data_IF_009382912095
#
_entry.id   IF_009382912095
#
_cell.length_a   1.000
_cell.length_b   1.000
_cell.length_c   1.000
_cell.angle_alpha   90.00
_cell.angle_beta   90.00
_cell.angle_gamma   90.00
#
_symmetry.space_group_name_H-M   'P 1'
#
loop_
_entity.id
_entity.type
_entity.pdbx_description
1 polymer ?
#
# COMPACT_ATOMS: atom_id res chain seq x y z
N UNK A 1 -2.64 -16.06 -25.70
CA UNK A 1 -2.91 -14.70 -25.12
C UNK A 1 -3.29 -14.88 -24.31
N UNK A 2 -2.61 -14.70 -22.84
CA UNK A 2 -2.78 -14.89 -21.32
C UNK A 2 -3.98 -13.69 -21.31
N UNK A 3 -5.22 -13.90 -20.93
CA UNK A 3 -6.22 -13.14 -20.30
C UNK A 3 -5.36 -11.89 -19.72
N UNK A 4 -6.06 -9.94 -19.64
CA UNK A 4 -5.16 -9.48 -18.65
C UNK A 4 -5.91 -9.56 -17.51
N UNK A 5 -5.08 -9.85 -16.60
CA UNK A 5 -6.00 -9.25 -15.19
C UNK A 5 -6.03 -7.99 -14.91
N UNK A 6 -7.57 -7.54 -14.26
CA UNK A 6 -7.62 -6.29 -14.60
C UNK A 6 -7.92 -5.99 -13.08
N UNK A 7 -7.97 -4.67 -12.43
CA UNK A 7 -8.44 -4.49 -11.16
C UNK A 7 -8.36 -3.24 -10.70
N UNK A 8 -9.74 -3.27 -10.02
CA UNK A 8 -9.61 -1.85 -9.62
C UNK A 8 -9.04 -1.30 -8.21
N UNK A 9 -8.10 0.16 -8.55
CA UNK A 9 -8.10 0.12 -6.52
C UNK A 9 -8.09 1.45 -6.07
N UNK A 10 -8.31 1.31 -5.37
CA UNK A 10 -9.05 2.86 -4.42
C UNK A 10 -8.04 2.71 -3.54
N UNK A 11 -7.76 3.59 -2.86
CA UNK A 11 -6.85 3.91 -1.13
C UNK A 11 -7.35 5.56 -0.87
N UNK A 12 -7.04 5.97 0.19
CA UNK A 12 -7.13 7.24 1.06
C UNK A 12 -8.78 7.39 0.79
N UNK A 13 -9.20 6.85 1.33
CA UNK A 13 -10.95 6.99 1.30
C UNK A 13 -11.18 7.62 2.47
N UNK A 14 -10.76 7.53 3.37
CA UNK A 14 -10.88 8.77 4.65
C UNK A 14 -12.63 9.06 5.20
N UNK A 15 -13.17 8.02 4.78
CA UNK A 15 -14.47 7.88 5.57
C UNK A 15 -14.78 8.58 6.68
N UNK A 16 -15.31 9.70 6.83
CA UNK A 16 -16.50 10.48 7.85
C UNK A 16 -17.42 10.72 7.54
N UNK A 17 -18.20 10.59 8.80
CA UNK A 17 -19.46 10.71 9.02
C UNK A 17 -20.04 11.75 8.65
N UNK A 18 -21.14 12.17 8.03
CA UNK A 18 -21.68 13.51 7.55
C UNK A 18 -20.60 14.60 6.51
N UNK A 19 -19.64 13.97 6.42
CA UNK A 19 -18.41 14.52 4.98
C UNK A 19 -18.75 14.48 3.67
N UNK A 20 -17.94 14.99 2.89
CA UNK A 20 -18.37 15.22 1.54
C UNK A 20 -17.50 13.44 0.59
N UNK A 21 -16.85 12.87 2.19
CA UNK A 21 -15.53 11.75 1.86
C UNK A 21 -16.67 10.40 2.00
N UNK A 22 -17.79 10.38 1.78
CA UNK A 22 -18.84 9.43 2.26
C UNK A 22 -19.49 9.62 0.36
N UNK A 23 -19.82 10.51 0.19
CA UNK A 23 -19.95 10.92 -0.95
C UNK A 23 -19.28 10.30 -2.29
N UNK A 24 -18.27 10.66 -2.30
CA UNK A 24 -16.91 10.43 -2.82
C UNK A 24 -16.80 9.06 -3.04
N UNK A 25 -16.85 8.23 -2.21
CA UNK A 25 -16.59 7.02 -1.71
C UNK A 25 -17.89 6.32 -2.66
N UNK A 26 -18.68 6.67 -2.15
CA UNK A 26 -20.54 5.73 -2.74
C UNK A 26 -20.48 6.56 -4.41
N UNK A 27 -19.70 7.49 -4.83
CA UNK A 27 -19.81 7.83 -6.39
C UNK A 27 -18.35 6.51 -6.86
N UNK A 28 -17.46 6.45 -6.22
CA UNK A 28 -16.40 5.44 -6.88
C UNK A 28 -16.74 3.81 -7.01
N UNK A 29 -17.53 3.79 -5.45
CA UNK A 29 -18.03 2.75 -5.63
C UNK A 29 -19.22 2.19 -6.85
N UNK A 30 -20.15 2.86 -6.83
CA UNK A 30 -21.28 2.83 -7.95
C UNK A 30 -20.48 2.74 -9.46
N UNK A 31 -19.66 3.78 -9.38
CA UNK A 31 -18.73 3.53 -10.76
C UNK A 31 -17.74 2.51 -11.25
N UNK A 32 -17.07 1.72 -9.85
CA UNK A 32 -16.80 0.42 -10.01
C UNK A 32 -17.36 -0.95 -10.25
N UNK A 33 -18.85 -0.62 -9.74
CA UNK A 33 -19.76 -1.57 -10.28
C UNK A 33 -20.47 -1.52 -11.63
N UNK A 34 -19.91 -0.24 -12.38
CA UNK A 34 -20.34 -0.34 -13.85
C UNK A 34 -19.51 -0.70 -15.15
N UNK A 35 -18.17 -0.84 -14.36
CA UNK A 35 -17.45 -1.43 -14.88
C UNK A 35 -16.97 -3.04 -15.74
N UNK A 36 -16.96 -3.69 -16.84
CA UNK A 36 -17.12 -4.71 -17.32
C UNK A 36 -15.58 -5.57 -17.27
N UNK A 37 -15.56 -6.88 -16.90
CA UNK A 37 -14.17 -7.60 -16.62
C UNK A 37 -12.87 -7.02 -15.57
N UNK A 38 -13.76 -6.57 -14.53
CA UNK A 38 -12.85 -6.74 -13.54
C UNK A 38 -12.82 -7.79 -12.72
N UNK A 39 -11.27 -8.41 -12.48
CA UNK A 39 -11.13 -9.36 -11.63
C UNK A 39 -11.61 -9.19 -9.87
N UNK A 40 -11.12 -8.34 -9.91
CA UNK A 40 -11.12 -7.90 -8.68
C UNK A 40 -10.78 -6.35 -8.24
N UNK A 41 -11.17 -6.00 -7.09
CA UNK A 41 -10.99 -4.83 -6.19
C UNK A 41 -9.58 -4.97 -5.26
N UNK A 42 -8.90 -3.88 -5.26
CA UNK A 42 -8.26 -3.63 -4.16
C UNK A 42 -8.10 -1.78 -3.29
N UNK A 43 -8.25 -2.18 -2.43
CA UNK A 43 -8.21 -0.98 -1.52
C UNK A 43 -7.30 -0.59 -0.36
N UNK A 44 -6.91 0.53 -0.97
CA UNK A 44 -4.70 0.84 -0.35
C UNK A 44 -4.52 1.36 0.97
N UNK A 45 -5.75 1.26 1.97
CA UNK A 45 -5.53 1.81 3.36
C UNK A 45 -6.23 3.38 3.23
N UNK A 46 -5.92 3.93 4.76
CA UNK A 46 -6.55 5.54 5.01
C UNK A 46 -8.48 4.93 4.83
N UNK A 47 -8.58 3.79 4.92
CA UNK A 47 -10.10 3.61 4.88
C UNK A 47 -11.07 4.64 5.56
N UNK A 48 -10.86 4.98 6.88
CA UNK A 48 -11.55 6.14 7.79
C UNK A 48 -10.47 7.75 8.04
N UNK A 49 -11.20 8.52 8.51
CA UNK A 49 -10.43 9.72 8.80
C UNK A 49 -10.04 9.92 10.03
N UNK A 50 -11.11 9.15 10.75
CA UNK A 50 -10.49 9.02 12.48
C UNK A 50 -9.58 7.42 13.10
N UNK A 51 -10.05 6.75 12.25
CA UNK A 51 -10.01 5.09 12.71
C UNK A 51 -10.80 4.84 13.78
N UNK A 52 -12.22 5.22 13.99
CA UNK A 52 -12.86 4.61 14.84
C UNK A 52 -13.82 3.57 14.51
N UNK A 53 -14.15 2.78 15.33
CA UNK A 53 -14.51 1.18 15.13
C UNK A 53 -16.01 1.84 14.79
N UNK A 54 -16.63 2.38 14.77
CA UNK A 54 -17.64 2.98 14.12
C UNK A 54 -18.02 2.90 12.60
N UNK A 55 -16.34 3.96 12.31
CA UNK A 55 -15.70 4.73 10.99
C UNK A 55 -15.57 3.41 9.86
N UNK A 56 -14.97 2.23 10.77
CA UNK A 56 -14.31 0.87 10.47
C UNK A 56 -15.78 0.01 9.85
N UNK A 57 -16.97 -0.14 10.72
CA UNK A 57 -17.58 -0.81 10.06
C UNK A 57 -18.62 -0.15 9.55
N UNK A 58 -18.48 1.02 9.30
CA UNK A 58 -19.46 2.24 7.95
C UNK A 58 -18.67 1.57 6.88
N UNK A 59 -17.77 2.09 6.71
CA UNK A 59 -17.04 1.69 5.18
C UNK A 59 -17.02 0.27 4.64
N UNK A 60 -16.53 -0.51 5.51
CA UNK A 60 -16.95 -1.62 5.38
C UNK A 60 -18.17 -1.85 5.10
N UNK A 61 -19.54 -1.75 5.07
CA UNK A 61 -20.56 -2.03 4.90
C UNK A 61 -20.75 -1.06 3.23
N UNK A 62 -19.98 -0.01 2.96
CA UNK A 62 -20.12 0.58 1.83
C UNK A 62 -19.26 -0.30 0.66
N UNK A 63 -17.66 -1.11 1.33
CA UNK A 63 -17.44 -1.80 0.10
C UNK A 63 -18.17 -3.11 0.05
N UNK A 64 -19.02 -3.20 0.90
CA UNK A 64 -19.91 -4.85 0.70
C UNK A 64 -20.85 -4.17 -0.65
N UNK A 65 -21.18 -2.60 -0.88
CA UNK A 65 -22.16 -2.87 -2.09
C UNK A 65 -20.90 -3.20 -3.30
N UNK A 66 -19.99 -3.71 -3.42
CA UNK A 66 -19.01 -4.05 -4.25
C UNK A 66 -19.71 -5.23 -4.95
N UNK A 67 -19.83 -5.69 -6.46
CA UNK A 67 -20.17 -6.13 -6.95
C UNK A 67 -19.20 -7.42 -7.79
N UNK A 68 -17.84 -6.88 -6.70
CA UNK A 68 -16.58 -7.56 -6.88
C UNK A 68 -15.97 -7.79 -5.82
N UNK A 69 -15.12 -8.91 -5.66
CA UNK A 69 -14.39 -9.36 -4.67
C UNK A 69 -13.62 -8.00 -4.20
N UNK A 70 -13.29 -7.89 -3.18
CA UNK A 70 -12.82 -7.19 -2.57
C UNK A 70 -11.11 -7.12 -1.69
N UNK A 71 -9.96 -6.98 -1.38
CA UNK A 71 -9.10 -7.21 -0.55
C UNK A 71 -8.47 -5.43 0.00
N UNK A 72 -7.97 -5.57 1.43
CA UNK A 72 -7.94 -5.02 2.22
C UNK A 72 -6.67 -4.51 2.98
N UNK A 73 -5.97 -3.53 2.76
CA UNK A 73 -4.61 -3.41 3.82
C UNK A 73 -5.38 -1.69 4.39
N UNK A 74 -4.78 -1.88 5.62
CA UNK A 74 -5.04 -0.50 7.06
C UNK A 74 -3.98 0.32 6.74
N UNK A 75 -4.54 1.70 6.27
CA UNK A 75 -3.80 2.53 6.67
C UNK A 75 -3.29 2.93 7.83
N UNK A 76 -2.44 4.36 8.08
CA UNK A 76 -2.47 4.95 9.48
C UNK A 76 -3.70 5.77 10.02
N UNK A 77 -4.51 5.96 9.08
CA UNK A 77 -5.82 6.65 9.42
C UNK A 77 -6.54 5.99 10.28
N UNK A 78 -7.00 4.26 10.27
CA UNK A 78 -7.20 3.00 10.35
C UNK A 78 -6.96 3.38 11.95
N UNK A 79 -5.84 3.83 12.60
CA UNK A 79 -5.48 3.25 13.79
C UNK A 79 -5.70 4.57 14.82
N UNK A 80 -5.81 5.35 13.59
CA UNK A 80 -5.82 6.66 14.75
C UNK A 80 -6.60 7.04 15.75
N UNK A 81 -7.65 6.91 15.95
CA UNK A 81 -8.78 6.65 17.33
C UNK A 81 -9.63 5.58 17.83
N UNK A 82 -8.93 4.47 17.19
CA UNK A 82 -9.63 3.20 17.41
C UNK A 82 -9.82 3.03 19.13
N UNK A 83 -11.28 3.03 19.75
CA UNK A 83 -11.63 2.46 20.80
C UNK A 83 -10.96 1.07 21.08
N UNK A 84 -10.70 0.16 20.37
CA UNK A 84 -10.70 -1.42 20.41
C UNK A 84 -9.33 -1.54 20.24
N UNK A 85 -8.09 -0.77 19.95
CA UNK A 85 -6.56 -0.87 20.11
C UNK A 85 -6.70 -1.52 18.11
N UNK A 86 -7.53 -0.83 17.51
CA UNK A 86 -7.43 -1.38 16.53
C UNK A 86 -7.90 -3.41 15.68
N UNK A 87 -8.61 -3.01 16.76
CA UNK A 87 -9.01 -4.82 16.84
C UNK A 87 -10.18 -5.02 15.52
N UNK A 88 -11.11 -4.07 15.80
CA UNK A 88 -12.13 -3.94 14.85
C UNK A 88 -12.18 -4.14 13.63
N UNK A 89 -10.57 -3.79 12.69
CA UNK A 89 -10.08 -3.96 11.43
C UNK A 89 -10.40 -5.46 11.26
N UNK A 90 -9.51 -6.04 12.11
CA UNK A 90 -9.01 -7.58 12.15
C UNK A 90 -10.75 -8.27 12.10
N UNK A 91 -11.23 -8.12 13.34
CA UNK A 91 -12.94 -8.34 13.39
C UNK A 91 -13.57 -8.44 11.78
N UNK A 92 -13.66 -7.43 11.14
CA UNK A 92 -14.62 -6.64 10.59
C UNK A 92 -13.92 -7.84 9.20
N UNK A 93 -13.09 -7.47 8.33
CA UNK A 93 -12.65 -8.01 7.52
C UNK A 93 -11.58 -9.27 7.72
N UNK A 94 -11.24 -9.86 8.71
CA UNK A 94 -11.20 -10.77 9.17
C UNK A 94 -9.46 -11.52 8.69
N UNK A 95 -8.79 -10.54 8.17
CA UNK A 95 -7.35 -10.34 8.01
C UNK A 95 -6.31 -9.10 8.19
N UNK A 96 -5.48 -9.19 8.76
CA UNK A 96 -4.63 -7.89 8.18
C UNK A 96 -3.88 -8.09 7.28
N UNK A 97 -3.13 -9.29 7.05
CA UNK A 97 -2.37 -9.71 5.80
C UNK A 97 -3.05 -10.75 4.91
N UNK A 98 -2.56 -10.79 3.13
CA UNK A 98 -3.57 -11.35 2.37
C UNK A 98 -2.86 -11.99 1.44
N UNK A 99 -2.78 -13.12 0.88
CA UNK A 99 -2.35 -13.45 -0.45
C UNK A 99 -3.23 -14.50 -1.26
N UNK A 100 -3.27 -13.71 -2.45
CA UNK A 100 -4.37 -14.71 -3.34
C UNK A 100 -3.45 -14.75 -4.84
N UNK A 101 -4.29 -15.69 -5.72
CA UNK A 101 -3.64 -15.74 -6.80
C UNK A 101 -4.49 -15.59 -7.89
N UNK A 102 -4.31 -14.95 -9.15
CA UNK A 102 -5.17 -14.58 -9.93
C UNK A 102 -4.42 -13.97 -11.46
N UNK A 103 -4.72 -15.28 -12.39
CA UNK A 103 -4.27 -15.80 -13.75
C UNK A 103 -2.72 -15.55 -13.61
N UNK A 104 -2.41 -16.40 -12.91
CA UNK A 104 -0.78 -15.92 -12.71
C UNK A 104 0.63 -15.13 -12.02
N UNK A 105 -0.66 -14.40 -11.75
CA UNK A 105 0.13 -13.68 -10.85
C UNK A 105 -0.65 -13.75 -9.17
N UNK A 106 0.84 -13.49 -8.39
CA UNK A 106 0.36 -13.43 -7.08
C UNK A 106 0.20 -11.93 -6.30
N UNK A 107 -0.97 -11.87 -5.39
CA UNK A 107 -1.37 -10.64 -4.82
C UNK A 107 -1.01 -11.01 -3.49
N UNK A 108 -0.08 -10.09 -2.76
CA UNK A 108 0.29 -9.92 -1.19
C UNK A 108 -0.17 -8.79 -0.55
N UNK A 109 -1.22 -8.26 0.08
CA UNK A 109 -1.36 -7.10 1.10
C UNK A 109 -0.85 -7.29 2.44
N UNK A 110 -0.39 -6.54 2.77
CA UNK A 110 0.54 -6.18 4.01
C UNK A 110 -0.01 -5.00 5.09
N UNK A 111 -0.33 -5.49 5.86
CA UNK A 111 -0.15 -4.22 7.16
C UNK A 111 0.93 -3.87 6.96
N UNK A 112 1.23 -2.07 7.34
CA UNK A 112 1.52 -1.20 7.62
C UNK A 112 1.93 -0.91 8.95
N UNK A 113 1.25 -1.35 9.77
CA UNK A 113 1.56 -0.99 11.26
C UNK A 113 0.69 -0.10 11.88
N UNK A 114 -0.64 -0.37 11.41
CA UNK A 114 -1.71 0.32 12.44
C UNK A 114 -1.64 1.22 13.85
N UNK A 115 -0.42 0.39 14.36
CA UNK A 115 -0.53 1.25 16.31
C UNK A 115 0.50 2.35 15.94
N UNK A 116 1.17 2.52 15.07
CA UNK A 116 1.60 3.95 14.48
C UNK A 116 0.94 5.26 13.83
N UNK A 117 0.21 5.96 14.45
CA UNK A 117 -0.72 6.96 14.07
C UNK A 117 0.00 7.81 13.32
N UNK A 118 0.80 8.00 12.95
CA UNK A 118 1.90 9.11 12.19
C UNK A 118 3.18 8.13 11.45
N UNK A 119 3.65 8.66 10.64
CA UNK A 119 4.95 8.28 10.02
C UNK A 119 6.31 8.81 11.20
N UNK A 120 7.07 7.46 11.39
CA UNK A 120 7.14 6.69 10.05
C UNK A 120 6.04 5.32 10.44
N UNK A 121 5.64 4.67 9.56
CA UNK A 121 4.99 3.41 10.03
C UNK A 121 6.31 2.45 9.85
N UNK A 122 5.70 1.23 10.39
CA UNK A 122 6.52 -0.17 10.81
C UNK A 122 5.79 -0.92 10.05
N UNK A 123 6.24 -2.56 9.55
CA UNK A 123 5.54 -3.28 9.42
C UNK A 123 5.77 -4.03 10.43
N UNK A 124 4.65 -4.55 11.10
CA UNK A 124 4.87 -5.57 12.29
C UNK A 124 5.40 -7.04 12.43
N UNK A 125 6.08 -7.50 13.12
CA UNK A 125 7.00 -8.06 13.36
C UNK A 125 6.30 -9.59 12.92
N UNK A 126 4.58 -9.66 13.24
CA UNK A 126 4.23 -11.24 13.02
C UNK A 126 4.31 -11.01 11.11
N UNK A 127 3.94 -9.81 10.77
CA UNK A 127 3.65 -9.42 9.14
C UNK A 127 4.50 -9.78 8.09
N UNK A 128 5.86 -9.18 8.95
CA UNK A 128 7.34 -9.69 8.43
C UNK A 128 7.57 -11.32 8.40
N UNK A 129 6.83 -11.76 9.47
CA UNK A 129 7.46 -12.94 9.74
C UNK A 129 6.74 -14.31 8.86
N UNK A 130 5.36 -14.00 8.46
CA UNK A 130 3.84 -13.92 7.45
C UNK A 130 5.26 -13.70 5.91
N UNK A 131 5.68 -12.57 5.79
CA UNK A 131 6.35 -12.55 4.44
C UNK A 131 7.20 -13.03 4.17
N UNK A 132 8.26 -13.52 5.50
CA UNK A 132 9.48 -14.75 4.94
C UNK A 132 9.05 -15.86 5.12
N UNK A 133 7.98 -16.32 5.82
CA UNK A 133 7.20 -17.36 5.20
C UNK A 133 7.11 -17.78 3.79
N UNK A 134 6.50 -16.96 3.15
CA UNK A 134 6.33 -17.11 1.76
C UNK A 134 6.81 -17.43 0.77
N UNK A 135 6.76 -18.03 -0.02
CA UNK A 135 7.83 -19.27 -1.17
C UNK A 135 7.95 -18.13 -2.17
N UNK A 136 9.58 -18.15 -2.91
CA UNK A 136 9.96 -17.50 -3.43
C UNK A 136 9.54 -18.14 -5.07
N UNK A 137 9.55 -17.33 -6.07
CA UNK A 137 9.49 -17.82 -7.53
C UNK A 137 8.23 -17.72 -8.27
N UNK A 138 6.95 -16.81 -7.16
CA UNK A 138 5.86 -16.35 -8.26
C UNK A 138 5.74 -15.16 -8.48
N UNK A 139 5.66 -14.81 -9.64
CA UNK A 139 5.11 -12.90 -9.97
C UNK A 139 4.19 -12.55 -9.44
N UNK A 140 4.92 -11.30 -8.31
CA UNK A 140 4.30 -11.23 -6.85
C UNK A 140 4.04 -9.15 -7.53
N UNK A 141 2.67 -8.82 -7.14
CA UNK A 141 1.91 -7.24 -7.02
C UNK A 141 2.17 -7.39 -4.94
N UNK A 142 2.66 -6.57 -4.62
CA UNK A 142 2.72 -6.30 -3.61
C UNK A 142 1.87 -4.87 -3.26
N UNK A 143 0.84 -5.12 -2.20
CA UNK A 143 -0.11 -3.80 -2.03
C UNK A 143 0.30 -3.86 -0.62
N UNK A 144 0.45 -2.35 -0.01
CA UNK A 144 0.43 -1.45 1.22
C UNK A 144 0.51 0.01 1.00
N UNK A 145 -0.02 0.36 2.32
CA UNK A 145 -0.62 1.91 2.14
C UNK A 145 0.82 2.97 1.91
N UNK A 146 1.82 2.94 2.77
CA UNK A 146 2.58 3.18 2.76
C UNK A 146 4.07 2.93 1.71
N UNK A 147 4.52 4.01 1.20
CA UNK A 147 6.12 3.85 0.03
C UNK A 147 6.62 3.09 1.02
N UNK A 148 7.91 2.21 0.31
CA UNK A 148 8.79 1.60 0.93
C UNK A 148 9.73 2.41 0.63
N UNK A 149 9.98 3.36 1.45
CA UNK A 149 11.12 4.39 1.87
C UNK A 149 11.05 4.62 3.22
N UNK A 150 12.19 5.93 3.37
CA UNK A 150 12.03 6.18 5.28
C UNK A 150 10.56 6.20 5.68
N UNK A 151 9.60 6.67 4.95
CA UNK A 151 8.16 6.45 5.73
C UNK A 151 8.26 5.21 6.62
N UNK A 152 8.55 4.22 6.46
CA UNK A 152 8.18 2.98 7.07
C UNK A 152 10.01 2.63 7.57
N UNK A 153 10.32 2.40 9.00
CA UNK A 153 11.30 2.13 9.80
C UNK A 153 11.95 0.59 9.05
N UNK A 154 11.60 -0.33 9.11
CA UNK A 154 11.90 -1.34 8.22
C UNK A 154 11.97 -1.89 6.43
N UNK A 155 11.99 -0.57 6.27
CA UNK A 155 11.42 -0.38 4.71
C UNK A 155 12.55 -1.89 3.90
N UNK A 156 13.68 -1.51 4.11
CA UNK A 156 15.17 -2.09 3.45
C UNK A 156 15.01 -3.58 3.89
N UNK A 157 14.13 -4.25 4.53
CA UNK A 157 13.82 -5.65 5.38
C UNK A 157 13.10 -6.33 4.52
N UNK A 158 11.50 -5.23 4.50
CA UNK A 158 10.31 -5.50 3.86
C UNK A 158 10.97 -5.65 1.90
N UNK A 159 11.63 -4.51 1.56
CA UNK A 159 12.07 -4.86 -0.33
C UNK A 159 13.02 -5.96 -0.28
N UNK A 160 13.75 -6.09 0.89
CA UNK A 160 14.72 -7.14 0.53
C UNK A 160 13.78 -8.52 0.56
N UNK A 161 13.01 -8.79 1.64
CA UNK A 161 12.01 -9.99 1.67
C UNK A 161 10.94 -9.99 0.11
N UNK A 162 10.17 -8.91 -0.30
CA UNK A 162 9.85 -8.32 -1.48
C UNK A 162 10.46 -9.31 -2.35
N UNK A 163 11.76 -8.63 -2.86
CA UNK A 163 12.32 -9.12 -3.58
C UNK A 163 13.09 -10.52 -3.83
N UNK A 164 13.17 -11.33 -2.87
CA UNK A 164 13.26 -12.61 -2.17
C UNK A 164 12.09 -13.56 -3.21
N UNK A 165 11.15 -12.83 -2.66
CA UNK A 165 9.87 -13.43 -2.93
C UNK A 165 9.02 -13.49 -4.26
N UNK A 166 9.77 -12.52 -5.10
CA UNK A 166 9.68 -12.33 -6.50
C UNK A 166 9.03 -11.07 -6.94
N UNK A 167 8.80 -10.50 -5.49
CA UNK A 167 7.83 -9.12 -5.84
C UNK A 167 8.14 -8.68 -7.56
N UNK A 168 7.50 -7.80 -8.27
CA UNK A 168 7.65 -7.14 -9.83
C UNK A 168 7.16 -6.00 -9.35
N UNK A 169 6.19 -5.80 -8.73
CA UNK A 169 5.29 -4.39 -8.57
C UNK A 169 5.29 -3.92 -7.04
N UNK A 170 5.38 -3.18 -6.48
CA UNK A 170 4.26 -2.42 -5.60
C UNK A 170 3.69 -1.38 -6.09
N UNK A 171 2.16 -1.28 -4.81
CA UNK A 171 0.91 -0.43 -4.99
C UNK A 171 0.53 0.15 -3.88
N UNK A 172 0.52 1.39 -3.66
CA UNK A 172 0.17 2.03 -2.68
C UNK A 172 -0.46 3.31 -2.53
N UNK A 173 -0.56 4.23 -1.33
CA UNK A 173 -1.22 5.27 -1.15
C UNK A 173 -0.82 6.12 -0.77
N UNK A 174 -1.52 7.01 0.15
CA UNK A 174 -0.83 7.61 1.61
C UNK A 174 -0.66 9.52 1.18
N UNK A 175 -0.15 9.14 -0.56
CA UNK A 175 0.02 10.87 -0.49
C UNK A 175 -0.72 11.35 -1.50
N UNK A 176 -2.28 10.96 -1.82
CA UNK A 176 -3.25 11.07 -2.42
C UNK A 176 -3.07 11.96 -4.11
N UNK A 177 -2.00 11.03 -4.45
CA UNK A 177 -1.59 11.58 -5.69
C UNK A 177 -1.16 10.69 -6.64
N UNK A 178 -1.12 10.53 -7.86
CA UNK A 178 -0.34 9.39 -9.09
C UNK A 178 1.14 10.18 -8.69
N UNK A 179 1.65 8.86 -8.86
CA UNK A 179 3.36 8.77 -8.57
C UNK A 179 3.78 7.17 -8.59
N UNK A 180 5.06 7.55 -9.79
CA UNK A 180 5.91 6.36 -10.18
C UNK A 180 6.96 6.88 -9.06
N UNK A 181 7.49 4.99 -8.66
CA UNK A 181 8.53 4.99 -7.49
C UNK A 181 9.42 4.12 -7.95
N UNK A 182 10.34 4.47 -7.55
CA UNK A 182 11.67 3.14 -7.33
C UNK A 182 12.52 2.38 -5.86
N UNK A 183 11.97 1.51 -5.80
CA UNK A 183 12.64 0.83 -4.25
C UNK A 183 13.42 -0.11 -4.35
N UNK A 184 14.93 1.01 -4.44
CA UNK A 184 15.59 -0.02 -4.73
C UNK A 184 15.72 -0.68 -5.71
N UNK A 185 15.68 -0.40 -7.06
CA UNK A 185 15.37 -1.57 -8.35
C UNK A 185 14.05 -2.38 -8.43
N UNK A 186 13.10 -2.36 -7.05
CA UNK A 186 11.10 -2.47 -7.50
C UNK A 186 10.58 -1.10 -7.58
N UNK A 187 10.13 -1.44 -8.47
CA UNK A 187 9.07 -0.26 -9.30
C UNK A 187 7.71 -0.15 -8.40
N UNK A 188 7.45 0.83 -8.39
CA UNK A 188 6.27 0.74 -7.57
C UNK A 188 5.40 2.18 -8.07
N UNK A 189 3.88 2.17 -7.66
CA UNK A 189 3.06 4.08 -7.72
C UNK A 189 2.74 4.16 -6.33
N UNK A 190 2.37 5.04 -6.08
CA UNK A 190 1.32 5.60 -5.39
C UNK A 190 0.63 6.42 -6.19
N UNK A 191 -0.68 5.91 -5.58
CA UNK A 191 -2.18 6.53 -6.34
C UNK A 191 -2.79 7.55 -5.51
N UNK A 192 -3.59 8.15 -6.64
CA UNK A 192 -4.11 9.18 -5.59
C UNK A 192 -5.83 8.94 -4.59
N UNK A 193 -5.82 9.74 -4.28
CA UNK A 193 -7.38 9.30 -3.38
C UNK A 193 -8.32 9.85 -3.97
N UNK A 194 -9.98 8.89 -3.55
CA UNK A 194 -11.05 8.80 -4.16
C UNK A 194 -11.40 10.17 -3.77
N UNK A 195 -10.94 11.07 -3.05
CA UNK A 195 -11.34 12.43 -2.70
C UNK A 195 -11.42 13.25 -3.64
N UNK A 196 -12.33 14.12 -3.35
CA UNK A 196 -12.84 15.60 -4.66
C UNK A 196 -11.63 16.45 -4.21
N UNK A 197 -11.19 16.64 -3.16
CA UNK A 197 -9.94 17.37 -2.81
C UNK A 197 -9.51 18.69 -3.36
N UNK A 198 -10.53 19.72 -3.92
CA UNK A 198 -9.84 20.18 -5.33
C UNK A 198 -10.04 19.82 -6.61
N UNK A 199 -10.83 18.58 -6.91
CA UNK A 199 -10.15 17.95 -8.30
C UNK A 199 -11.75 17.28 -8.19
N UNK A 200 -11.71 16.34 -9.27
CA UNK A 200 -12.76 15.20 -9.26
C UNK A 200 -12.58 13.79 -8.46
N UNK A 201 -13.61 13.55 -7.89
CA UNK A 201 -13.12 12.02 -7.17
C UNK A 201 -13.31 10.92 -8.05
N UNK A 202 -12.40 9.79 -7.49
CA UNK A 202 -11.92 9.08 -8.81
C UNK A 202 -10.89 7.82 -7.82
N UNK A 203 -10.47 6.96 -8.78
CA UNK A 203 -9.53 6.06 -8.53
C UNK A 203 -8.36 5.71 -9.32
N UNK A 204 -7.64 4.58 -9.75
CA UNK A 204 -7.04 4.08 -10.72
C UNK A 204 -7.49 2.54 -10.89
N UNK A 205 -7.07 2.13 -12.17
CA UNK A 205 -7.75 0.78 -13.02
C UNK A 205 -6.01 -0.07 -13.48
N UNK A 206 -5.76 -0.95 -12.65
CA UNK A 206 -4.21 -1.66 -13.33
C UNK A 206 -5.13 -2.49 -13.93
N UNK A 207 -4.26 -2.97 -15.50
CA UNK A 207 -4.27 -3.69 -16.36
C UNK A 207 -2.80 -4.29 -16.31
N UNK A 208 -2.72 -5.24 -16.27
CA UNK A 208 -1.79 -6.71 -16.02
C UNK A 208 -2.14 -7.31 -17.33
N UNK A 209 -0.74 -7.11 -18.37
CA UNK A 209 -0.78 -8.42 -19.65
C UNK A 209 0.66 -8.20 -20.01
N UNK A 210 0.88 -9.26 -20.72
CA UNK A 210 2.07 -9.71 -21.20
C UNK A 210 3.81 -9.17 -20.35
N UNK A 211 3.41 -9.59 -18.88
CA UNK A 211 4.24 -9.12 -17.96
C UNK A 211 4.87 -7.37 -18.47
N UNK A 212 3.36 -6.55 -18.44
CA UNK A 212 3.68 -5.43 -18.39
C UNK A 212 2.48 -4.97 -17.69
N UNK A 213 2.55 -3.67 -16.89
CA UNK A 213 1.34 -2.97 -16.12
C UNK A 213 0.99 -1.83 -17.04
N UNK A 214 -0.49 -1.13 -17.16
CA UNK A 214 -1.09 -0.02 -17.26
C UNK A 214 -1.74 0.06 -16.10
N UNK A 215 -1.09 1.83 -15.72
CA UNK A 215 -2.24 2.60 -14.97
C UNK A 215 -3.27 3.76 -15.18
N UNK A 216 -4.13 3.36 -15.25
CA UNK A 216 -4.86 4.37 -15.87
C UNK A 216 -6.40 5.24 -14.50
N UNK A 217 -5.90 6.37 -14.49
CA UNK A 217 -6.90 7.01 -13.26
C UNK A 217 -7.89 7.23 -14.09
N UNK A 218 -9.36 6.98 -13.44
CA UNK A 218 -10.12 7.61 -13.75
C UNK A 218 -11.00 8.29 -12.94
N UNK A 219 -11.43 9.74 -13.52
CA UNK A 219 -11.88 10.85 -12.96
C UNK A 219 -13.67 10.84 -13.12
N UNK A 220 -14.16 11.08 -11.92
CA UNK A 220 -15.37 11.04 -11.99
C UNK A 220 -16.46 12.50 -12.22
N UNK A 221 -16.50 12.97 -13.54
CA UNK A 221 -16.84 14.71 -13.65
C UNK A 221 -18.43 14.58 -13.67
N UNK A 222 -19.13 15.69 -12.46
CA UNK A 222 -20.43 15.55 -12.60
C UNK A 222 -21.34 14.32 -12.12
N UNK A 223 -22.06 14.31 -12.58
CA UNK A 223 -23.29 12.99 -12.50
C UNK A 223 -22.83 11.94 -13.52
N UNK A 224 -22.72 12.01 -14.50
CA UNK A 224 -22.78 11.03 -15.57
C UNK A 224 -21.32 10.85 -16.63
N UNK A 225 -20.16 11.97 -16.65
CA UNK A 225 -19.22 12.06 -17.02
C UNK A 225 -18.35 11.34 -16.54
N UNK A 226 -17.59 10.46 -17.33
CA UNK A 226 -16.33 9.65 -16.72
C UNK A 226 -14.78 9.88 -17.59
N UNK A 227 -13.69 10.15 -17.51
CA UNK A 227 -12.55 10.53 -18.02
C UNK A 227 -11.98 8.89 -17.09
N UNK A 228 -11.20 8.49 -18.41
CA UNK A 228 -10.18 7.39 -17.92
C UNK A 228 -8.77 7.19 -18.94
N UNK A 229 -7.93 7.57 -18.32
CA UNK A 229 -6.42 7.77 -19.88
C UNK A 229 -5.42 6.84 -18.50
N UNK A 230 -4.47 6.72 -19.37
CA UNK A 230 -3.22 5.87 -18.70
C UNK A 230 -1.90 6.80 -18.67
N UNK A 231 -1.47 6.54 -17.27
CA UNK A 231 -0.77 7.80 -16.96
C UNK A 231 0.69 7.18 -16.57
N UNK A 232 0.98 6.10 -16.21
CA UNK A 232 2.08 5.24 -16.29
C UNK A 232 1.74 3.75 -16.89
N UNK A 233 3.32 3.09 -17.62
CA UNK A 233 2.79 1.69 -18.10
C UNK A 233 4.56 1.28 -17.95
N UNK A 234 4.70 0.21 -17.66
CA UNK A 234 6.19 -0.58 -17.37
C UNK A 234 5.75 -1.75 -17.60
N UNK A 235 7.12 -2.26 -18.29
CA UNK A 235 7.05 -4.02 -17.91
C UNK A 235 7.59 -4.67 -16.77
N UNK A 236 7.28 -5.82 -16.05
CA UNK A 236 7.24 -5.88 -14.96
C UNK A 236 8.26 -7.50 -14.96
N UNK A 237 9.28 -6.87 -14.94
CA UNK A 237 10.96 -7.77 -15.28
C UNK A 237 11.17 -8.26 -13.43
N UNK A 238 12.06 -9.82 -13.50
CA UNK A 238 12.28 -10.00 -12.36
C UNK A 238 13.17 -8.55 -11.81
N UNK A 239 13.00 -8.93 -10.42
CA UNK A 239 13.75 -7.81 -9.65
C UNK A 239 14.83 -8.11 -8.84
N UNK A 240 16.53 -8.41 -9.20
CA UNK A 240 17.20 -8.91 -8.47
C UNK A 240 17.60 -8.10 -7.60
N UNK A 241 17.82 -8.32 -6.08
CA UNK A 241 18.27 -7.73 -5.55
C UNK A 241 19.76 -7.27 -4.86
N UNK A 242 20.16 -5.96 -5.31
CA UNK A 242 21.75 -5.48 -6.34
C UNK A 242 22.20 -4.39 -4.73
N UNK A 243 21.28 -4.80 -3.55
CA UNK A 243 21.84 -3.91 -2.40
C UNK A 243 22.86 -4.66 -1.74
N UNK A 244 23.75 -3.87 -1.27
CA UNK A 244 24.88 -5.10 -0.54
C UNK A 244 24.63 -4.56 0.95
N UNK A 245 24.37 -5.88 2.15
CA UNK A 245 24.66 -5.85 2.77
C UNK A 245 25.82 -5.77 3.78
N UNK A 246 25.82 -5.26 4.57
CA UNK A 246 27.14 -5.39 5.93
C UNK A 246 27.13 -7.16 6.53
N UNK A 247 27.56 -7.22 7.45
CA UNK A 247 27.80 -8.02 8.61
C UNK A 247 26.11 -8.20 9.49
N UNK A 248 25.87 -6.95 9.96
CA UNK A 248 24.88 -6.75 10.78
C UNK A 248 23.28 -7.07 9.66
N UNK A 249 23.66 -7.22 8.28
CA UNK A 249 22.82 -7.13 7.61
C UNK A 249 21.34 -6.25 6.66
N UNK A 250 22.67 -4.92 7.34
CA UNK A 250 22.38 -3.51 7.04
C UNK A 250 22.72 -3.42 5.50
N UNK A 251 21.76 -2.23 5.03
CA UNK A 251 22.60 -2.05 3.24
C UNK A 251 23.47 -0.90 3.78
N UNK A 252 24.41 -1.08 2.87
CA UNK A 252 25.82 -0.66 2.61
C UNK A 252 25.52 1.14 2.83
N UNK A 253 24.77 1.14 1.73
CA UNK A 253 24.42 2.70 1.11
C UNK A 253 24.00 3.58 2.11
N UNK A 254 23.63 2.98 3.30
CA UNK A 254 22.80 3.68 4.43
C UNK A 254 23.19 3.52 5.63
N UNK A 255 24.43 4.39 5.75
CA UNK A 255 25.57 4.19 7.07
C UNK A 255 24.77 5.22 8.14
N UNK A 256 23.92 5.95 8.35
CA UNK A 256 22.96 6.37 9.07
C UNK A 256 21.98 5.73 9.79
N UNK A 257 21.61 4.47 9.14
CA UNK A 257 20.94 3.54 9.83
C UNK A 257 21.53 2.36 10.63
N UNK A 258 22.96 2.49 10.72
CA UNK A 258 23.82 1.50 11.74
C UNK A 258 24.02 1.92 12.77
N UNK A 259 23.51 1.50 13.67
CA UNK A 259 24.38 1.25 15.12
C UNK A 259 25.54 0.68 15.39
N UNK A 260 26.51 1.50 15.05
CA UNK A 260 27.72 1.02 15.86
C UNK A 260 28.35 1.42 16.77
N UNK A 261 27.98 0.41 18.50
CA UNK A 261 28.56 0.94 19.33
C UNK A 261 29.96 0.71 19.31
N UNK A 262 30.94 0.36 18.35
CA UNK A 262 32.30 -0.06 18.46
C UNK A 262 33.31 1.10 17.63
N UNK A 263 32.21 1.51 16.23
CA UNK A 263 33.12 1.82 15.34
C UNK A 263 32.87 2.99 15.06
N UNK A 264 33.40 3.64 13.81
CA UNK A 264 33.80 4.62 13.18
C UNK A 264 32.47 5.45 12.17
N UNK A 265 31.04 4.94 12.90
CA UNK A 265 29.82 5.70 11.98
C UNK A 265 29.56 6.60 12.86
N UNK A 266 29.54 8.05 11.69
CA UNK A 266 28.75 9.28 11.64
C UNK A 266 28.19 9.35 13.20
N UNK A 267 27.12 8.17 13.16
CA UNK A 267 25.89 8.16 14.11
C UNK A 267 26.09 7.88 15.59
N UNK A 268 27.47 6.87 15.70
CA UNK A 268 28.14 7.29 16.57
C UNK A 268 28.93 8.80 17.14
N UNK A 269 29.27 9.12 16.61
CA UNK A 269 29.80 10.51 17.33
C UNK A 269 28.93 11.77 17.69
N UNK A 270 27.48 11.24 17.03
CA UNK A 270 26.34 12.68 17.44
C UNK A 270 26.22 11.78 18.88
N UNK A 271 26.32 10.14 19.32
CA UNK A 271 25.83 10.00 20.66
C UNK A 271 27.06 10.23 21.51
N UNK A 272 27.82 10.62 21.28
CA UNK A 272 29.55 10.86 22.04
C UNK A 272 28.71 12.00 22.02
N UNK A 273 28.54 13.09 21.42
CA UNK A 273 28.30 14.40 21.78
C UNK A 273 27.20 15.06 22.71
N UNK A 274 26.07 14.12 22.92
CA UNK A 274 24.75 13.86 23.82
C UNK A 274 25.18 13.41 24.88
N UNK A 275 26.24 12.39 24.91
CA UNK A 275 26.81 12.09 26.19
C UNK A 275 27.37 13.05 26.93
N UNK A 276 28.60 13.41 26.09
CA UNK A 276 29.52 14.63 26.60
C UNK A 276 28.57 16.05 27.27
N UNK A 277 27.58 16.21 26.88
CA UNK A 277 26.61 17.40 27.63
C UNK A 277 25.84 17.27 28.59
N UNK A 278 26.06 15.82 29.32
CA UNK A 278 25.77 15.37 30.98
C UNK A 278 26.55 16.08 32.26
#
# INVERSE_FOLDING_TARGET
>A
QESPVKVAFLTDLHYSAGSGSVKDLSRCVKDVNTLDGLDFVLIGGDLTDFGTDEEIAAVKQMLDSLRYKYYVVAGNHDAKWSESGCNTFLKVFGYENYEFECKGWRFIGCNCGPDMRMAPALIPQESMEWLKGLKPGKKTIFINHYPQDTSVLNYFDVTRELKRIGTRFEIGGHWHRNVALDYDGLPGVLDRSTLTAGRQPGYNVFTIQNDSVTVSERRLYGSTTVQMEPWYTRKLTEVKDTVTYDADGLPASYPWMRYDVNGDSPVKEVWKLKDDSN
#
